data_IF_750370405956
#
_entry.id   IF_750370405956
#
_cell.length_a   1.000
_cell.length_b   1.000
_cell.length_c   1.000
_cell.angle_alpha   90.00
_cell.angle_beta   90.00
_cell.angle_gamma   90.00
#
_symmetry.space_group_name_H-M   'P 1'
#
loop_
_entity.id
_entity.type
_entity.pdbx_description
1 polymer ?
#
# COMPACT_ATOMS: atom_id res chain seq x y z
N UNK A 1 -0.77 -15.12 10.06
CA UNK A 1 -0.95 -13.58 9.98
C UNK A 1 -2.11 -13.60 11.01
N UNK A 2 -1.81 -12.34 11.14
CA UNK A 2 -2.56 -11.38 12.21
C UNK A 2 -3.60 -10.51 10.99
N UNK A 3 -4.93 -11.29 10.57
CA UNK A 3 -5.90 -10.90 9.92
C UNK A 3 -7.37 -10.05 10.57
N UNK A 4 -7.28 -8.74 10.16
CA UNK A 4 -8.48 -8.43 11.20
C UNK A 4 -9.44 -8.08 9.97
N UNK A 5 -9.59 -7.93 8.71
CA UNK A 5 -10.71 -8.16 7.87
C UNK A 5 -10.67 -8.67 6.43
N UNK A 6 -11.71 -9.30 5.62
CA UNK A 6 -11.84 -9.46 4.39
C UNK A 6 -13.19 -8.88 3.76
N UNK A 7 -12.70 -8.18 2.76
CA UNK A 7 -13.21 -7.61 1.94
C UNK A 7 -13.40 -9.07 0.97
N UNK A 8 -14.84 -9.59 0.74
CA UNK A 8 -15.33 -10.81 -0.22
C UNK A 8 -14.82 -10.41 -1.75
N UNK A 9 -15.29 -9.19 -1.77
CA UNK A 9 -14.87 -8.99 -3.40
C UNK A 9 -14.82 -6.94 -3.97
N UNK A 10 -13.72 -6.71 -4.69
CA UNK A 10 -13.55 -5.54 -5.44
C UNK A 10 -13.11 -5.72 -6.23
N UNK A 11 -13.39 -4.66 -7.40
CA UNK A 11 -13.23 -4.07 -8.50
C UNK A 11 -12.46 -3.07 -8.55
N UNK A 12 -11.72 -2.46 -7.50
CA UNK A 12 -11.19 -1.86 -7.44
C UNK A 12 -9.78 -1.78 -7.23
N UNK A 13 -9.43 -2.63 -6.04
CA UNK A 13 -7.86 -2.59 -5.58
C UNK A 13 -7.10 -3.46 -6.27
N UNK A 14 -7.63 -4.04 -7.20
CA UNK A 14 -6.60 -4.92 -8.08
C UNK A 14 -6.61 -4.41 -9.73
N UNK A 15 -6.15 -3.84 -10.22
CA UNK A 15 -6.19 -3.51 -11.53
C UNK A 15 -6.64 -4.22 -12.57
N UNK A 16 -8.04 -4.07 -13.13
CA UNK A 16 -8.64 -5.26 -13.80
C UNK A 16 -8.84 -6.62 -13.47
N UNK A 17 -8.90 -6.66 -12.17
CA UNK A 17 -9.32 -7.90 -11.91
C UNK A 17 -10.15 -7.90 -10.81
N UNK A 18 -11.21 -9.34 -10.50
CA UNK A 18 -12.13 -9.26 -9.31
C UNK A 18 -11.12 -9.98 -8.15
N UNK A 19 -11.46 -8.87 -7.23
CA UNK A 19 -10.52 -9.48 -6.05
C UNK A 19 -11.12 -9.61 -4.52
N UNK A 20 -10.40 -10.26 -3.88
CA UNK A 20 -10.53 -10.24 -2.54
C UNK A 20 -9.54 -9.15 -1.49
N UNK A 21 -10.20 -8.63 -0.89
CA UNK A 21 -9.18 -7.22 -0.12
C UNK A 21 -9.10 -7.95 1.44
N UNK A 22 -7.81 -8.28 1.77
CA UNK A 22 -7.02 -8.72 3.10
C UNK A 22 -6.37 -8.18 3.87
N UNK A 23 -6.69 -7.76 4.94
CA UNK A 23 -6.46 -6.37 5.62
C UNK A 23 -5.84 -7.08 6.85
N UNK A 24 -4.37 -6.59 7.27
CA UNK A 24 -3.48 -7.00 8.10
C UNK A 24 -3.39 -6.11 8.84
N UNK A 25 -3.34 -6.59 10.55
CA UNK A 25 -2.92 -5.75 11.49
C UNK A 25 -1.69 -5.60 11.68
N UNK A 26 -0.88 -4.16 12.19
CA UNK A 26 0.15 -4.05 13.22
C UNK A 26 0.88 -2.83 11.72
N UNK A 27 1.88 -2.42 12.16
CA UNK A 27 2.86 -1.36 11.00
C UNK A 27 3.69 -0.66 11.98
N UNK A 28 4.88 -0.77 10.97
CA UNK A 28 5.63 0.04 11.32
C UNK A 28 6.00 1.24 11.56
N UNK A 29 5.02 2.13 10.58
CA UNK A 29 4.49 3.59 10.87
C UNK A 29 3.43 3.57 11.59
N UNK A 30 3.94 5.43 11.88
CA UNK A 30 3.12 5.89 12.25
C UNK A 30 2.47 7.38 11.83
N UNK A 31 1.89 7.33 10.58
CA UNK A 31 1.50 8.16 9.86
C UNK A 31 0.19 8.70 10.52
N UNK A 32 0.52 10.34 10.69
CA UNK A 32 -0.45 11.35 11.30
C UNK A 32 -1.85 10.80 10.46
N UNK A 33 -1.36 10.91 9.35
CA UNK A 33 -2.76 10.67 8.23
C UNK A 33 -3.12 9.50 7.85
N UNK A 34 -2.75 8.68 8.61
CA UNK A 34 -3.37 7.41 8.27
C UNK A 34 -5.25 6.57 8.79
N UNK A 35 -5.65 6.36 7.68
CA UNK A 35 -7.68 6.27 7.83
C UNK A 35 -7.52 5.02 8.70
N UNK A 36 -6.89 4.05 9.11
CA UNK A 36 -6.56 2.84 9.52
C UNK A 36 -6.06 2.88 11.01
N UNK A 37 -6.45 3.83 12.13
CA UNK A 37 -5.73 3.83 13.39
C UNK A 37 -5.98 2.27 14.06
N UNK A 38 -7.49 1.66 13.72
CA UNK A 38 -7.38 0.59 14.03
C UNK A 38 -7.05 -0.71 13.99
N UNK A 39 -5.97 -0.69 12.51
CA UNK A 39 -5.17 -1.52 12.44
C UNK A 39 -3.54 -1.81 12.58
N UNK A 40 -3.22 -0.37 13.70
CA UNK A 40 -1.82 0.20 12.99
C UNK A 40 -1.64 0.15 15.30
N UNK A 41 -2.21 0.94 15.81
CA UNK A 41 -2.49 1.20 17.25
C UNK A 41 -2.72 0.03 17.56
N UNK A 42 -1.55 -0.81 18.90
CA UNK A 42 -1.23 -1.42 19.80
C UNK A 42 -2.35 -1.88 20.64
N UNK A 43 -3.13 -0.56 21.15
CA UNK A 43 -4.12 -0.69 22.08
C UNK A 43 -5.59 -1.22 20.91
N UNK A 44 -6.26 -0.16 19.96
CA UNK A 44 -7.28 -0.68 19.11
C UNK A 44 -6.85 -2.37 18.66
N UNK A 45 -5.49 -2.34 17.74
CA UNK A 45 -5.69 -3.29 17.59
C UNK A 45 -5.80 -4.99 18.44
N UNK A 46 -5.78 -4.75 20.00
CA UNK A 46 -6.01 -5.84 20.93
C UNK A 46 -7.49 -5.81 21.04
N UNK A 47 -8.56 -4.75 20.71
CA UNK A 47 -10.39 -4.42 20.71
C UNK A 47 -10.49 -5.79 19.56
N UNK A 48 -10.01 -5.73 18.21
CA UNK A 48 -10.13 -6.69 17.12
C UNK A 48 -10.50 -8.08 17.43
N UNK A 49 -11.40 -8.69 16.63
CA UNK A 49 -11.49 -10.06 16.41
C UNK A 49 -10.84 -10.54 14.41
N UNK A 50 -9.70 -11.28 15.10
CA UNK A 50 -8.58 -11.07 14.03
C UNK A 50 -9.44 -12.86 13.34
N UNK A 51 -9.50 -12.65 12.35
CA UNK A 51 -10.09 -13.97 11.30
C UNK A 51 -8.76 -15.14 11.39
N UNK A 52 -9.08 -16.40 11.23
CA UNK A 52 -7.82 -17.41 11.33
C UNK A 52 -7.70 -17.39 9.64
N UNK A 53 -6.21 -17.50 9.47
CA UNK A 53 -5.71 -18.06 8.40
C UNK A 53 -6.60 -18.94 7.39
N UNK A 54 -6.49 -20.13 8.10
CA UNK A 54 -7.10 -21.06 7.14
C UNK A 54 -8.66 -20.71 6.93
N UNK A 55 -9.57 -19.67 8.15
CA UNK A 55 -11.02 -19.85 7.32
C UNK A 55 -10.91 -18.85 6.21
N UNK A 56 -9.61 -17.67 5.97
CA UNK A 56 -9.75 -17.09 4.71
C UNK A 56 -9.36 -17.91 3.72
N UNK A 57 -8.26 -19.03 3.84
CA UNK A 57 -8.23 -19.49 2.47
C UNK A 57 -8.85 -20.65 2.08
N UNK A 58 -10.01 -21.05 3.20
CA UNK A 58 -11.75 -21.70 2.80
C UNK A 58 -11.78 -21.22 1.74
N UNK A 59 -12.46 -20.05 2.55
CA UNK A 59 -13.32 -18.70 1.27
C UNK A 59 -12.74 -18.61 -0.14
N UNK A 60 -11.65 -17.85 -0.15
CA UNK A 60 -10.72 -18.15 -1.20
C UNK A 60 -10.93 -19.40 -2.16
N UNK A 61 -10.63 -20.58 -1.34
CA UNK A 61 -10.94 -21.87 -2.23
C UNK A 61 -12.47 -22.16 -2.84
N UNK A 62 -13.55 -21.75 -2.12
CA UNK A 62 -14.80 -22.12 -2.40
C UNK A 62 -15.11 -21.01 -3.66
N UNK A 63 -14.35 -19.48 -3.78
CA UNK A 63 -14.63 -18.67 -4.81
C UNK A 63 -13.98 -19.11 -5.83
N UNK A 64 -12.90 -20.08 -6.26
CA UNK A 64 -12.28 -20.35 -7.36
C UNK A 64 -13.38 -20.35 -8.71
N UNK A 65 -12.70 -19.14 -9.70
CA UNK A 65 -13.15 -19.13 -10.76
C UNK A 65 -13.71 -17.80 -10.84
N UNK A 66 -14.72 -17.06 -9.69
CA UNK A 66 -15.27 -16.29 -9.49
C UNK A 66 -14.39 -15.16 -9.48
N UNK A 67 -12.96 -15.25 -8.50
CA UNK A 67 -12.47 -14.47 -7.92
C UNK A 67 -11.18 -14.65 -8.73
N UNK A 68 -10.17 -13.50 -9.47
CA UNK A 68 -8.96 -13.34 -10.50
C UNK A 68 -8.25 -13.45 -8.99
N UNK A 69 -7.93 -12.86 -8.04
CA UNK A 69 -6.71 -12.74 -6.80
C UNK A 69 -7.00 -12.60 -5.76
N UNK A 70 -6.52 -12.07 -4.86
CA UNK A 70 -6.28 -11.43 -3.62
C UNK A 70 -5.24 -9.94 -3.68
N UNK A 71 -5.58 -8.91 -2.97
CA UNK A 71 -4.97 -8.27 -2.41
C UNK A 71 -4.73 -8.09 -0.82
N UNK A 72 -3.06 -8.25 -0.61
CA UNK A 72 -2.94 -8.03 0.60
C UNK A 72 -2.58 -6.24 0.81
N UNK A 73 -3.61 -5.93 1.89
CA UNK A 73 -3.32 -4.65 2.52
C UNK A 73 -3.18 -4.56 4.05
N UNK A 74 -4.08 -2.98 4.58
CA UNK A 74 -3.88 -3.26 5.84
C UNK A 74 -3.15 -1.99 6.93
N UNK A 75 -2.39 -3.06 7.76
CA UNK A 75 -1.23 -2.14 8.26
C UNK A 75 0.35 -2.37 7.22
N UNK A 76 0.77 -3.51 8.11
CA UNK A 76 2.12 -3.66 6.59
C UNK A 76 1.92 -5.20 6.66
N UNK A 77 1.59 -5.59 5.60
CA UNK A 77 1.49 -7.06 5.80
C UNK A 77 3.23 -7.86 5.70
N UNK A 78 4.20 -7.05 5.29
CA UNK A 78 5.50 -7.37 5.39
C UNK A 78 6.10 -7.79 6.68
N UNK A 79 5.31 -7.17 7.85
CA UNK A 79 5.55 -7.70 9.29
C UNK A 79 5.00 -9.14 9.84
N UNK A 80 4.05 -9.16 8.62
CA UNK A 80 3.82 -10.52 9.26
C UNK A 80 4.46 -11.87 8.91
N UNK A 81 4.92 -12.57 10.84
CA UNK A 81 5.98 -13.78 10.38
C UNK A 81 5.62 -14.53 8.71
N UNK A 82 4.36 -15.64 8.91
CA UNK A 82 3.85 -16.40 7.86
C UNK A 82 3.11 -16.05 6.40
N UNK A 83 3.70 -14.37 6.05
CA UNK A 83 3.47 -13.98 4.53
C UNK A 83 3.86 -14.84 3.52
N UNK A 84 4.86 -15.58 3.28
CA UNK A 84 5.64 -16.00 2.38
C UNK A 84 4.33 -17.38 2.63
N UNK A 85 3.90 -18.16 3.16
CA UNK A 85 3.64 -19.47 3.39
C UNK A 85 2.61 -19.14 3.15
N UNK A 86 1.46 -18.53 3.60
CA UNK A 86 -0.19 -17.76 3.64
C UNK A 86 -0.04 -17.40 2.18
N UNK A 87 0.56 -16.51 1.41
CA UNK A 87 1.09 -16.09 -0.01
C UNK A 87 1.14 -17.48 -1.27
N UNK A 88 2.04 -18.28 -0.10
CA UNK A 88 2.12 -19.79 -1.02
C UNK A 88 0.87 -19.88 -1.23
N UNK A 89 0.02 -21.12 0.04
CA UNK A 89 -1.08 -21.49 -0.29
C UNK A 89 -2.20 -20.51 -1.33
N UNK A 90 -2.01 -19.09 -1.21
CA UNK A 90 -3.13 -18.44 -2.33
C UNK A 90 -2.97 -18.63 -3.57
N UNK A 91 -1.22 -18.74 -4.26
CA UNK A 91 -1.15 -18.95 -5.35
C UNK A 91 -1.18 -20.40 -5.81
N UNK A 92 -1.34 -21.71 -4.77
CA UNK A 92 -1.77 -22.55 -5.33
C UNK A 92 -2.90 -22.87 -5.40
N UNK A 93 -4.02 -22.12 -4.98
CA UNK A 93 -5.40 -22.11 -5.28
C UNK A 93 -5.39 -21.31 -6.86
N UNK A 94 -4.15 -21.38 -7.58
CA UNK A 94 -4.31 -20.43 -8.69
C UNK A 94 -4.63 -18.93 -8.55
N UNK A 95 -5.23 -18.14 -7.17
CA UNK A 95 -5.23 -16.93 -7.50
C UNK A 95 -3.79 -16.08 -7.31
N UNK A 96 -3.99 -14.65 -8.44
CA UNK A 96 -3.00 -13.95 -8.48
C UNK A 96 -2.87 -13.55 -7.20
N UNK A 97 -1.59 -12.66 -6.77
CA UNK A 97 -1.54 -11.75 -5.78
C UNK A 97 -0.91 -10.44 -5.80
N UNK A 98 -1.97 -9.09 -5.50
CA UNK A 98 -1.47 -8.03 -5.25
C UNK A 98 -1.37 -7.53 -3.48
N UNK A 99 0.05 -7.30 -3.49
CA UNK A 99 0.50 -6.87 -2.35
C UNK A 99 0.35 -5.19 -2.71
N UNK A 100 0.30 -4.47 -1.12
CA UNK A 100 0.22 -3.31 -1.01
C UNK A 100 1.20 -3.10 0.55
N UNK A 101 2.31 -2.67 0.20
CA UNK A 101 3.65 -2.43 1.28
C UNK A 101 3.86 -0.63 1.09
N UNK A 102 4.04 -0.13 2.50
CA UNK A 102 4.86 0.73 2.76
C UNK A 102 6.38 0.44 2.24
N UNK A 103 6.69 -0.40 1.80
CA UNK A 103 8.29 -0.82 1.51
C UNK A 103 9.30 -0.81 2.33
N UNK A 104 8.88 -0.41 3.45
CA UNK A 104 10.42 -0.46 4.95
C UNK A 104 10.96 -2.19 4.94
N UNK A 105 10.89 -3.27 4.59
CA UNK A 105 11.16 -4.83 4.54
C UNK A 105 11.71 -4.83 3.48
N UNK A 106 12.96 -4.25 2.24
CA UNK A 106 13.68 -5.09 0.82
C UNK A 106 13.54 -6.07 1.38
N UNK A 107 14.38 -6.99 2.76
CA UNK A 107 14.39 -8.19 2.18
C UNK A 107 12.88 -9.38 2.36
N UNK A 108 12.14 -8.62 2.66
CA UNK A 108 10.74 -9.73 2.65
C UNK A 108 10.16 -9.51 0.80
N UNK A 109 10.43 -8.04 0.49
CA UNK A 109 9.87 -8.13 -1.07
C UNK A 109 10.35 -8.93 -2.02
N UNK A 110 12.05 -9.08 -1.37
CA UNK A 110 12.85 -9.51 -2.55
C UNK A 110 12.95 -11.41 -2.11
N UNK A 111 12.70 -11.27 -1.55
CA UNK A 111 12.15 -12.99 -0.98
C UNK A 111 10.62 -13.19 -2.19
N UNK A 112 10.31 -12.70 -1.02
CA UNK A 112 8.47 -12.92 -2.23
C UNK A 112 8.71 -12.88 -3.58
N UNK A 113 9.35 -12.11 -4.43
CA UNK A 113 9.30 -11.48 -5.74
C UNK A 113 10.31 -12.73 -6.35
N UNK A 114 11.41 -13.29 -5.82
CA UNK A 114 12.59 -14.38 -6.25
C UNK A 114 11.28 -15.60 -6.38
N UNK A 115 10.42 -15.43 -4.79
CA UNK A 115 9.57 -16.64 -5.33
C UNK A 115 8.77 -17.05 -6.16
N UNK A 116 8.36 -15.64 -6.92
CA UNK A 116 7.01 -15.56 -7.49
C UNK A 116 5.85 -15.63 -7.16
N UNK A 117 5.76 -14.92 -5.87
CA UNK A 117 4.72 -14.86 -4.93
C UNK A 117 3.17 -13.98 -5.31
N UNK A 118 4.21 -12.64 -5.87
CA UNK A 118 3.16 -11.97 -5.98
C UNK A 118 2.92 -11.42 -7.29
N UNK A 119 2.14 -11.16 -7.90
CA UNK A 119 2.12 -10.78 -9.40
C UNK A 119 2.09 -9.21 -9.58
N UNK A 120 1.60 -8.34 -8.76
CA UNK A 120 1.44 -7.11 -8.59
C UNK A 120 1.73 -6.12 -7.35
N UNK A 121 2.60 -5.05 -7.64
CA UNK A 121 3.18 -4.86 -6.47
C UNK A 121 3.01 -3.01 -6.37
N UNK A 122 1.95 -2.81 -5.15
CA UNK A 122 1.36 -1.52 -4.94
C UNK A 122 2.62 -0.99 -3.74
N UNK A 123 3.78 0.26 -4.18
CA UNK A 123 4.10 0.50 -3.25
C UNK A 123 3.92 1.86 -2.63
N UNK A 124 3.53 2.29 -1.52
CA UNK A 124 3.62 3.97 -0.96
C UNK A 124 4.67 4.51 -0.65
N UNK A 125 4.96 5.49 -1.54
CA UNK A 125 6.22 6.59 -1.11
C UNK A 125 4.95 7.63 -0.46
N UNK A 126 5.41 7.66 0.87
CA UNK A 126 4.96 8.71 1.84
C UNK A 126 5.51 10.40 1.50
N UNK A 127 6.73 10.09 0.87
CA UNK A 127 7.40 11.90 0.68
C UNK A 127 8.47 11.87 0.10
N UNK A 128 9.05 12.65 -0.56
CA UNK A 128 10.75 12.65 -0.62
C UNK A 128 11.39 11.84 0.41
N UNK A 129 12.34 11.28 -0.09
CA UNK A 129 13.41 10.59 0.82
C UNK A 129 14.06 11.02 2.30
N UNK A 130 14.26 12.83 1.91
CA UNK A 130 14.49 13.46 2.89
C UNK A 130 13.99 13.95 3.67
N UNK A 131 12.30 13.66 3.56
CA UNK A 131 11.64 13.86 4.84
C UNK A 131 10.53 12.82 5.28
N UNK A 132 11.15 11.65 4.87
CA UNK A 132 10.33 10.42 5.39
C UNK A 132 9.56 10.14 6.08
N UNK A 133 10.67 10.29 6.98
CA UNK A 133 10.54 10.13 9.00
C UNK A 133 9.41 10.79 9.54
N UNK A 134 9.19 12.36 8.86
CA UNK A 134 8.27 13.38 9.37
C UNK A 134 6.69 12.81 9.02
N UNK A 135 6.80 12.33 7.78
CA UNK A 135 5.34 11.52 7.16
C UNK A 135 5.11 10.32 7.26
N UNK A 136 6.23 9.41 8.04
CA UNK A 136 5.84 8.31 8.23
C UNK A 136 5.78 8.13 9.56
N UNK A 137 5.83 9.29 10.68
CA UNK A 137 5.55 9.54 12.19
C UNK A 137 6.39 9.00 13.19
N UNK A 138 7.86 7.92 12.35
CA UNK A 138 8.75 7.60 13.12
C UNK A 138 10.32 7.81 12.42
N UNK A 139 11.18 7.49 13.17
CA UNK A 139 12.40 7.47 12.27
C UNK A 139 12.49 6.22 11.08
N UNK A 140 12.91 6.25 9.75
CA UNK A 140 12.73 5.46 8.97
C UNK A 140 14.18 5.18 8.59
N UNK A 141 14.22 3.92 8.06
CA UNK A 141 15.62 3.88 7.55
C UNK A 141 15.21 4.22 5.67
N UNK A 142 16.01 5.38 5.24
CA UNK A 142 16.02 6.21 3.83
C UNK A 142 16.71 4.98 3.29
N UNK A 143 17.56 4.23 2.92
CA UNK A 143 18.19 3.61 2.70
C UNK A 143 17.47 2.14 2.42
N UNK A 144 16.71 1.29 2.99
CA UNK A 144 15.43 0.59 3.15
C UNK A 144 14.56 0.88 1.89
N UNK A 145 13.86 2.03 2.08
CA UNK A 145 13.05 2.29 1.23
C UNK A 145 13.90 2.51 -0.32
N UNK A 146 15.06 3.22 -0.52
CA UNK A 146 15.36 3.33 -1.41
C UNK A 146 15.86 2.39 -2.42
N UNK A 147 16.04 1.15 -1.41
CA UNK A 147 16.33 -0.70 -2.21
C UNK A 147 15.11 -0.95 -2.42
N UNK A 148 13.71 -0.73 -1.70
CA UNK A 148 12.74 -1.12 -2.40
C UNK A 148 12.10 -0.68 -3.16
N UNK A 149 12.29 0.30 -3.49
CA UNK A 149 11.91 1.38 -4.73
C UNK A 149 13.35 0.42 -6.29
N UNK A 150 14.37 0.34 -6.03
CA UNK A 150 15.14 -0.24 -6.70
C UNK A 150 13.97 -2.18 -7.25
N UNK A 151 13.98 -2.66 -5.98
CA UNK A 151 13.60 -3.72 -6.16
C UNK A 151 12.12 -4.32 -6.76
N UNK A 152 11.17 -3.12 -6.70
CA UNK A 152 9.99 -3.18 -7.14
C UNK A 152 10.25 -2.92 -8.55
N UNK A 153 10.93 -1.94 -9.07
CA UNK A 153 11.08 -1.28 -10.36
C UNK A 153 12.39 -2.77 -11.36
N UNK A 154 12.50 -3.14 -10.51
CA UNK A 154 13.76 -4.18 -11.57
C UNK A 154 13.11 -5.49 -11.42
N UNK A 155 12.06 -5.75 -10.59
CA UNK A 155 11.75 -7.45 -10.24
C UNK A 155 10.77 -7.70 -10.20
N UNK A 156 9.60 -6.69 -9.96
CA UNK A 156 8.01 -7.05 -9.86
C UNK A 156 7.48 -7.09 -11.20
N UNK A 157 6.70 -8.13 -11.31
CA UNK A 157 6.08 -8.60 -12.70
C UNK A 157 5.11 -7.26 -13.28
N UNK A 158 4.75 -6.70 -12.33
CA UNK A 158 3.62 -5.25 -12.62
C UNK A 158 3.55 -4.93 -11.33
N UNK A 159 3.68 -3.57 -11.70
CA UNK A 159 3.52 -2.49 -10.06
C UNK A 159 2.92 -1.08 -10.60
N UNK A 160 2.73 -0.26 -9.41
CA UNK A 160 2.92 1.03 -9.04
C UNK A 160 3.66 1.65 -7.89
N UNK A 161 3.79 2.67 -7.93
CA UNK A 161 4.00 3.53 -6.55
C UNK A 161 2.96 4.35 -6.50
N UNK A 162 2.60 4.84 -5.54
CA UNK A 162 1.06 5.64 -4.94
C UNK A 162 2.05 6.57 -3.87
N UNK A 163 1.43 7.84 -3.84
CA UNK A 163 1.47 8.79 -2.73
C UNK A 163 0.24 9.23 -2.65
N UNK A 164 -0.15 9.31 -1.05
CA UNK A 164 -1.10 10.30 -0.52
C UNK A 164 -1.00 11.43 0.07
N UNK A 165 -1.44 11.97 -1.34
CA UNK A 165 -1.21 13.81 -1.10
C UNK A 165 -1.02 14.24 0.69
N UNK A 166 -1.18 14.23 1.80
CA UNK A 166 -0.98 14.18 2.69
C UNK A 166 -1.17 15.88 2.91
N UNK A 167 -1.91 16.69 4.03
CA UNK A 167 -2.13 18.13 3.96
C UNK A 167 -0.72 18.62 3.59
N UNK A 168 0.69 18.11 4.71
CA UNK A 168 2.11 18.36 4.89
C UNK A 168 3.15 18.46 3.36
N UNK A 169 2.16 17.66 1.83
CA UNK A 169 3.10 17.77 1.08
C UNK A 169 2.51 18.56 0.20
N UNK A 170 3.55 19.40 -0.17
CA UNK A 170 3.32 20.72 -1.46
C UNK A 170 3.68 20.48 -2.88
N UNK A 171 3.36 21.27 -3.68
CA UNK A 171 3.91 20.84 -4.96
C UNK A 171 5.54 20.58 -5.46
N UNK A 172 6.31 21.17 -4.60
CA UNK A 172 7.78 20.75 -4.38
C UNK A 172 7.99 19.42 -4.03
N UNK A 173 7.40 18.96 -2.66
CA UNK A 173 7.48 17.44 -2.72
C UNK A 173 7.63 16.53 -3.52
N UNK A 174 5.82 16.67 -4.37
CA UNK A 174 5.49 15.74 -5.35
C UNK A 174 6.75 15.77 -6.22
N UNK A 175 6.73 17.02 -6.89
CA UNK A 175 7.65 17.22 -7.75
C UNK A 175 9.20 16.22 -7.35
N UNK A 176 9.88 16.45 -6.21
CA UNK A 176 10.80 15.77 -5.61
C UNK A 176 10.46 14.26 -6.10
N UNK A 177 9.14 13.83 -4.47
CA UNK A 177 9.29 12.06 -5.20
C UNK A 177 9.01 11.98 -6.77
N UNK A 178 8.28 12.37 -7.87
CA UNK A 178 8.36 12.69 -8.88
C UNK A 178 9.40 11.77 -9.65
N UNK A 179 10.60 12.79 -9.29
CA UNK A 179 12.22 12.33 -9.71
C UNK A 179 12.71 11.42 -9.29
N UNK A 180 12.55 11.13 -8.34
CA UNK A 180 12.86 9.96 -6.92
C UNK A 180 12.44 8.74 -8.21
N UNK A 181 11.04 8.82 -8.30
CA UNK A 181 10.34 7.68 -9.19
C UNK A 181 10.49 7.67 -10.55
N UNK A 182 11.02 8.46 -11.53
CA UNK A 182 11.50 8.45 -12.45
C UNK A 182 11.85 7.14 -13.34
N UNK A 183 10.98 7.36 -14.78
CA UNK A 183 11.52 6.10 -15.57
C UNK A 183 10.58 4.76 -15.14
N UNK A 184 9.83 4.87 -13.74
CA UNK A 184 8.57 3.97 -12.97
C UNK A 184 7.68 3.70 -14.32
N UNK A 185 6.93 2.79 -14.22
CA UNK A 185 5.84 2.28 -15.20
C UNK A 185 4.50 3.23 -14.44
N UNK A 186 4.35 2.83 -13.44
CA UNK A 186 3.20 3.64 -13.15
C UNK A 186 3.02 4.66 -11.80
N UNK A 187 3.17 5.58 -11.59
CA UNK A 187 3.01 6.50 -10.36
C UNK A 187 1.24 7.42 -10.49
N UNK A 188 0.87 7.00 -9.22
CA UNK A 188 -0.29 7.65 -8.84
C UNK A 188 -0.52 8.44 -7.78
N UNK A 189 -1.09 9.63 -7.99
CA UNK A 189 -1.44 10.71 -7.09
C UNK A 189 -2.73 10.69 -6.16
N UNK A 190 -3.23 10.38 -5.24
CA UNK A 190 -3.87 9.55 -4.19
C UNK A 190 -4.32 11.02 -3.59
N UNK A 191 -5.57 11.51 -3.58
CA UNK A 191 -6.01 13.06 -3.02
C UNK A 191 -5.69 12.27 -1.28
N UNK A 192 -5.77 13.40 -0.36
CA UNK A 192 -5.70 13.36 0.74
C UNK A 192 -7.34 13.19 1.25
N UNK A 193 -8.43 12.59 1.31
CA UNK A 193 -9.44 12.27 1.50
C UNK A 193 -9.93 12.07 3.44
N UNK A 194 -10.56 12.54 4.22
CA UNK A 194 -11.11 11.63 5.48
C UNK A 194 -12.25 10.94 5.01
N UNK A 195 -12.30 9.53 5.36
CA UNK A 195 -13.62 9.04 5.33
C UNK A 195 -14.94 9.70 6.00
N UNK A 196 -15.80 9.83 5.64
CA UNK A 196 -16.84 10.20 6.88
C UNK A 196 -16.77 8.93 8.16
N UNK A 197 -16.76 9.86 9.52
CA UNK A 197 -16.79 8.46 10.48
C UNK A 197 -15.73 8.02 10.57
N UNK A 198 -14.60 8.01 10.04
CA UNK A 198 -13.27 7.81 10.30
C UNK A 198 -12.41 8.72 11.13
N UNK A 199 -11.42 8.03 11.68
CA UNK A 199 -10.45 9.20 12.85
C UNK A 199 -9.26 8.54 12.15
N UNK A 200 -8.09 9.63 11.94
CA UNK A 200 -6.62 9.38 11.54
C UNK A 200 -5.78 9.00 13.13
N UNK A 201 -4.53 8.45 12.78
CA UNK A 201 -3.96 8.91 13.93
C UNK A 201 -3.53 9.72 14.59
N UNK A 202 -3.37 11.01 14.32
CA UNK A 202 -3.70 12.26 14.46
C UNK A 202 -4.62 13.16 13.76
N UNK A 203 -5.95 13.58 14.71
CA UNK A 203 -7.15 13.95 14.35
C UNK A 203 -6.78 15.59 14.06
N UNK A 204 -5.62 15.89 14.38
CA UNK A 204 -5.13 17.32 13.77
C UNK A 204 -5.03 17.59 12.13
N UNK A 205 -4.50 16.35 11.49
CA UNK A 205 -4.60 16.50 9.98
C UNK A 205 -5.65 16.40 9.53
N UNK A 206 -7.25 16.12 9.86
CA UNK A 206 -8.36 15.99 9.21
C UNK A 206 -8.82 17.66 8.56
N UNK A 207 -7.83 18.67 9.93
CA UNK A 207 -8.40 19.80 9.63
C UNK A 207 -7.65 20.96 8.87
N UNK A 208 -6.64 20.03 8.37
CA UNK A 208 -5.49 20.63 7.52
C UNK A 208 -5.98 20.90 5.86
N UNK A 209 -5.33 22.11 4.99
CA UNK A 209 -5.54 21.82 4.34
C UNK A 209 -4.93 20.87 3.12
N UNK A 210 -5.49 20.21 2.30
CA UNK A 210 -4.67 19.13 1.38
C UNK A 210 -4.32 19.83 -0.27
N UNK A 211 -3.66 19.72 -1.17
CA UNK A 211 -4.51 20.19 -2.68
C UNK A 211 -5.54 19.64 -2.72
N UNK A 212 -6.39 20.28 -3.77
CA UNK A 212 -7.49 19.82 -4.30
C UNK A 212 -7.23 19.20 -5.54
N UNK A 213 -8.14 18.00 -6.08
CA UNK A 213 -8.25 17.49 -7.12
C UNK A 213 -7.67 18.36 -8.60
N UNK A 214 -8.29 19.42 -8.45
CA UNK A 214 -7.79 20.02 -9.95
C UNK A 214 -6.19 21.19 -9.99
N UNK A 215 -5.41 20.68 -8.24
CA UNK A 215 -4.11 21.08 -8.35
C UNK A 215 -3.56 20.44 -8.33
N UNK A 216 -3.62 18.82 -7.81
CA UNK A 216 -3.32 17.47 -8.18
C UNK A 216 -3.49 17.27 -9.97
N UNK A 217 -4.47 17.48 -10.31
CA UNK A 217 -3.98 17.38 -11.92
C UNK A 217 -3.14 18.42 -12.61
N UNK A 218 -3.13 19.70 -12.05
CA UNK A 218 -2.27 20.35 -12.54
C UNK A 218 -1.34 20.04 -12.21
N UNK A 219 -0.19 19.20 -11.14
CA UNK A 219 0.70 18.41 -10.76
C UNK A 219 1.17 17.53 -11.92
N UNK A 220 -0.18 16.92 -11.78
CA UNK A 220 0.01 15.63 -12.70
C UNK A 220 0.37 16.00 -14.59
N UNK A 221 -0.14 16.86 -15.12
CA UNK A 221 0.26 17.40 -15.87
C UNK A 221 2.06 17.98 -16.27
N UNK A 222 2.14 18.38 -15.26
CA UNK A 222 3.66 18.36 -15.03
C UNK A 222 4.87 17.73 -14.95
N UNK A 223 4.63 16.17 -14.02
CA UNK A 223 5.45 15.23 -13.77
C UNK A 223 5.08 14.18 -14.85
N UNK A 224 3.73 13.87 -14.67
CA UNK A 224 2.93 12.44 -15.65
C UNK A 224 3.46 12.01 -16.64
N UNK A 225 4.68 12.97 -17.47
CA UNK A 225 5.58 12.58 -18.60
C UNK A 225 7.13 11.84 -18.08
N UNK A 226 7.42 11.90 -16.65
CA UNK A 226 8.63 10.90 -16.18
C UNK A 226 7.92 9.51 -16.20
N UNK A 227 6.61 8.73 -16.51
CA UNK A 227 6.22 7.71 -16.31
C UNK A 227 5.43 6.94 -17.15
N UNK A 228 5.87 6.05 -17.84
CA UNK A 228 4.76 5.11 -18.45
C UNK A 228 3.16 5.03 -18.43
N UNK A 229 2.90 5.50 -17.20
CA UNK A 229 1.47 5.62 -16.65
C UNK A 229 1.16 5.99 -15.27
N UNK A 230 -0.37 6.16 -15.34
CA UNK A 230 -0.57 6.67 -13.55
C UNK A 230 -1.36 8.29 -13.93
N UNK A 231 -1.79 8.71 -12.61
CA UNK A 231 -2.92 9.53 -13.01
C UNK A 231 -3.14 10.21 -11.05
N UNK A 232 -4.06 10.79 -11.50
CA UNK A 232 -4.56 11.10 -10.40
C UNK A 232 -6.09 10.16 -9.95
N UNK A 233 -5.90 9.79 -8.84
CA UNK A 233 -7.08 8.44 -8.67
C UNK A 233 -7.92 8.57 -7.17
#
# INVERSE_FOLDING_TARGET
MEIAHLVPTSLLDYPDRVAAVLFTVRCNFRCPFCHNPELVLPERVRELRLLAPDEVLTFLAERRGFLDGLVLTGGEPTLQPDLREFVAEVKRLGLLVKLDTNGSRPDVLEDLLAAGLVDYLAMDVKAPLARYSELAGVPVDRSAIGRSIRLVRERAPDYEFRTTVAPALGFEDITTIAREMSGSRRYVLQPFVVPQGKTLIDPAWGEMAALSGPELEAVWERIGREFLGGGVR
#
